data_IF_436258786064
#
_entry.id   IF_436258786064
#
_cell.length_a   1.000
_cell.length_b   1.000
_cell.length_c   1.000
_cell.angle_alpha   90.00
_cell.angle_beta   90.00
_cell.angle_gamma   90.00
#
_symmetry.space_group_name_H-M   'P 1'
#
loop_
_entity.id
_entity.type
_entity.pdbx_description
1 polymer ?
#
# COMPACT_ATOMS: atom_id res chain seq x y z
N UNK A 1 -1.67 -0.86 -9.20
CA UNK A 1 -2.73 -0.37 -8.67
C UNK A 1 -4.38 -0.84 -9.44
N UNK A 2 -4.96 -1.56 -8.23
CA UNK A 2 -6.50 -2.29 -8.31
C UNK A 2 -7.23 -0.92 -8.02
N UNK A 3 -8.25 -0.19 -8.90
CA UNK A 3 -9.17 1.04 -8.60
C UNK A 3 -9.60 0.56 -7.25
N UNK A 4 -10.17 -0.38 -7.34
CA UNK A 4 -11.15 -1.23 -6.18
C UNK A 4 -11.21 -0.35 -5.15
N UNK A 5 -9.84 -0.57 -4.25
CA UNK A 5 -9.84 0.23 -2.73
C UNK A 5 -9.53 1.47 -3.03
N UNK A 6 -8.62 1.78 -3.58
CA UNK A 6 -7.92 3.10 -3.33
C UNK A 6 -8.33 4.26 -4.01
N UNK A 7 -9.52 3.81 -5.21
CA UNK A 7 -10.68 4.97 -5.74
C UNK A 7 -11.97 4.55 -4.83
N UNK A 8 -12.76 3.52 -5.27
CA UNK A 8 -13.90 3.41 -5.10
C UNK A 8 -14.13 2.81 -3.33
N UNK A 9 -13.02 2.48 -2.60
CA UNK A 9 -13.02 2.28 -1.44
C UNK A 9 -12.70 3.35 -0.99
N UNK A 10 -11.93 4.44 -1.14
CA UNK A 10 -11.97 5.53 -0.67
C UNK A 10 -13.37 6.35 -0.59
N UNK A 11 -13.60 6.63 -1.69
CA UNK A 11 -14.74 7.53 -2.59
C UNK A 11 -16.17 6.70 -1.77
N UNK A 12 -16.06 5.75 -1.24
CA UNK A 12 -17.61 5.31 -0.25
C UNK A 12 -17.32 5.49 1.04
N UNK A 13 -16.23 5.85 1.36
CA UNK A 13 -15.79 5.58 3.02
C UNK A 13 -16.17 7.34 3.19
N UNK A 14 -15.32 8.31 2.19
CA UNK A 14 -15.79 9.79 2.19
C UNK A 14 -17.64 10.37 1.76
N UNK A 15 -17.94 9.57 1.18
CA UNK A 15 -19.51 8.99 0.58
C UNK A 15 -20.40 9.48 2.41
N UNK A 16 -19.75 8.01 2.95
CA UNK A 16 -20.58 7.57 4.27
C UNK A 16 -20.26 8.23 4.53
N UNK A 17 -18.97 9.13 5.22
CA UNK A 17 -18.61 10.04 6.16
C UNK A 17 -19.35 11.49 5.79
N UNK A 18 -20.05 11.42 5.09
CA UNK A 18 -21.37 13.11 4.65
C UNK A 18 -20.61 13.86 3.86
N UNK A 19 -19.53 13.31 3.23
CA UNK A 19 -18.90 14.31 2.05
C UNK A 19 -19.75 14.42 1.01
N UNK A 20 -19.92 15.62 0.11
CA UNK A 20 -20.35 15.58 -1.08
C UNK A 20 -20.02 14.87 -1.83
N UNK A 21 -20.60 14.89 -3.18
CA UNK A 21 -19.96 14.25 -4.33
C UNK A 21 -18.94 14.86 -5.05
N UNK A 22 -18.53 16.01 -4.86
CA UNK A 22 -17.83 16.54 -5.70
C UNK A 22 -16.26 16.26 -4.54
N UNK A 23 -16.52 16.81 -3.59
CA UNK A 23 -15.38 16.53 -2.21
C UNK A 23 -14.82 14.82 -2.26
N UNK A 24 -15.68 13.87 -2.27
CA UNK A 24 -15.19 12.83 -2.28
C UNK A 24 -14.69 12.18 -3.76
N UNK A 25 -14.95 13.00 -4.60
CA UNK A 25 -14.24 12.55 -5.60
C UNK A 25 -12.91 12.92 -5.85
N UNK A 26 -12.37 14.12 -5.59
CA UNK A 26 -11.38 14.98 -5.51
C UNK A 26 -10.34 14.02 -4.40
N UNK A 27 -10.86 13.62 -2.97
CA UNK A 27 -10.06 12.44 -2.33
C UNK A 27 -9.98 11.07 -2.59
N UNK A 28 -10.64 10.29 -3.52
CA UNK A 28 -10.63 9.55 -4.19
C UNK A 28 -9.71 9.47 -5.03
N UNK A 29 -10.15 10.19 -5.90
CA UNK A 29 -8.52 10.69 -7.02
C UNK A 29 -7.23 10.95 -6.49
N UNK A 30 -6.96 12.03 -5.56
CA UNK A 30 -5.97 11.67 -4.81
C UNK A 30 -5.68 10.60 -3.95
N UNK A 31 -6.57 10.13 -3.50
CA UNK A 31 -6.04 8.64 -3.21
C UNK A 31 -5.62 7.33 -4.66
N UNK A 32 -6.37 7.16 -4.90
CA UNK A 32 -5.79 6.54 -6.20
C UNK A 32 -4.17 7.35 -6.99
N UNK A 33 -4.29 8.12 -6.93
CA UNK A 33 -2.99 8.72 -7.82
C UNK A 33 -1.48 8.64 -6.92
N UNK A 34 -1.96 8.30 -5.25
CA UNK A 34 -0.75 7.65 -4.83
C UNK A 34 -0.12 6.56 -5.31
N UNK A 35 -0.71 5.31 -5.69
CA UNK A 35 -0.37 3.97 -6.26
C UNK A 35 -0.04 4.19 -7.78
N UNK A 36 -0.87 5.37 -8.50
CA UNK A 36 -0.49 5.75 -9.92
C UNK A 36 0.52 6.79 -10.42
N UNK A 37 1.09 7.64 -9.27
CA UNK A 37 2.11 8.37 -9.75
C UNK A 37 3.83 7.54 -9.69
N UNK A 38 4.09 7.23 -11.15
CA UNK A 38 4.90 6.95 -11.51
C UNK A 38 5.67 8.10 -12.30
N UNK A 39 5.37 9.13 -12.24
CA UNK A 39 5.64 10.25 -13.02
C UNK A 39 6.85 11.07 -12.56
N UNK A 40 8.03 11.17 -12.82
CA UNK A 40 9.32 11.56 -12.27
C UNK A 40 9.82 13.20 -12.90
N UNK A 41 9.00 13.71 -13.56
CA UNK A 41 9.27 14.90 -14.84
C UNK A 41 8.95 15.80 -14.10
N UNK A 42 9.78 16.88 -14.45
CA UNK A 42 9.48 18.68 -13.76
C UNK A 42 8.33 18.71 -14.51
N UNK A 43 7.30 19.11 -13.65
CA UNK A 43 6.22 20.19 -14.50
C UNK A 43 6.23 22.04 -14.50
N UNK A 44 6.83 22.07 -15.78
CA UNK A 44 7.14 23.24 -15.99
C UNK A 44 5.67 24.52 -16.14
N UNK A 45 5.92 25.47 -15.59
CA UNK A 45 4.95 26.87 -15.33
C UNK A 45 5.09 27.63 -16.44
N UNK A 46 4.14 28.29 -17.16
CA UNK A 46 4.61 29.37 -17.85
C UNK A 46 4.91 30.43 -17.11
N UNK A 47 5.18 30.78 -16.06
CA UNK A 47 6.20 31.54 -15.38
C UNK A 47 6.99 31.77 -15.17
N UNK A 48 8.18 30.46 -15.53
CA UNK A 48 9.40 29.94 -15.44
C UNK A 48 9.74 28.75 -14.08
N UNK A 49 8.26 29.03 -13.27
CA UNK A 49 8.65 27.92 -12.18
C UNK A 49 8.49 26.36 -12.76
N UNK A 50 9.31 25.35 -11.97
CA UNK A 50 9.29 24.22 -12.47
C UNK A 50 8.41 23.43 -10.95
N UNK A 51 7.84 22.47 -11.20
CA UNK A 51 6.99 21.63 -9.81
C UNK A 51 7.97 19.91 -10.10
N UNK A 52 8.92 19.89 -9.18
CA UNK A 52 9.21 18.44 -8.67
C UNK A 52 8.39 17.75 -8.51
N UNK A 53 7.80 16.45 -9.10
CA UNK A 53 6.90 15.65 -8.75
C UNK A 53 7.65 14.42 -7.94
N UNK A 54 7.41 14.38 -6.71
CA UNK A 54 7.76 12.89 -6.52
C UNK A 54 6.68 11.28 -6.65
N UNK A 55 7.80 10.96 -7.58
CA UNK A 55 6.78 9.47 -7.28
C UNK A 55 6.71 8.53 -6.02
N UNK A 56 5.07 8.38 -6.19
CA UNK A 56 4.62 7.74 -4.83
C UNK A 56 4.22 6.16 -5.10
N UNK A 57 4.84 5.97 -6.69
CA UNK A 57 4.31 4.15 -7.12
C UNK A 57 5.93 4.29 -7.91
N UNK A 58 5.58 3.04 -8.16
CA UNK A 58 6.58 2.51 -9.18
C UNK A 58 5.82 1.32 -9.18
N UNK A 59 6.37 0.82 -10.85
CA UNK A 59 5.58 -0.31 -11.79
C UNK A 59 5.78 -1.58 -10.99
N UNK A 60 5.16 -2.47 -10.82
CA UNK A 60 5.13 -3.11 -9.50
C UNK A 60 6.42 -4.59 -9.94
N UNK A 61 7.32 -4.56 -11.14
CA UNK A 61 7.87 -4.90 -11.77
C UNK A 61 9.32 -4.32 -12.18
N UNK A 62 9.74 -3.34 -11.52
CA UNK A 62 10.52 -2.20 -11.59
C UNK A 62 11.83 -3.00 -10.29
N UNK A 63 13.06 -3.25 -11.19
CA UNK A 63 14.46 -3.66 -10.37
C UNK A 63 14.18 -2.24 -8.88
N UNK A 64 14.04 -1.19 -9.25
CA UNK A 64 14.15 -0.08 -8.16
C UNK A 64 12.86 -0.08 -7.26
N UNK A 65 12.20 -1.52 -7.07
CA UNK A 65 11.74 -1.39 -5.82
C UNK A 65 12.95 -2.23 -4.69
N UNK A 66 13.75 -2.79 -4.99
CA UNK A 66 14.85 -3.10 -4.19
C UNK A 66 16.10 -1.83 -3.85
N UNK A 67 15.21 -0.95 -4.81
CA UNK A 67 16.38 -0.02 -4.33
C UNK A 67 16.41 0.83 -3.12
N UNK A 68 16.96 1.27 -2.09
CA UNK A 68 17.52 1.53 -0.97
C UNK A 68 16.94 3.02 -0.61
N UNK A 69 16.68 3.81 -1.52
CA UNK A 69 16.23 5.00 -1.46
C UNK A 69 14.61 5.16 -1.91
N UNK A 70 14.51 4.35 -2.75
CA UNK A 70 13.13 4.25 -3.16
C UNK A 70 12.13 3.58 -1.80
N UNK A 71 12.61 2.81 -1.54
CA UNK A 71 12.24 2.27 -0.31
C UNK A 71 12.00 3.13 1.06
N UNK A 72 12.69 3.92 0.95
CA UNK A 72 12.68 5.26 2.07
C UNK A 72 11.75 6.30 1.73
N UNK A 73 11.54 6.72 0.27
CA UNK A 73 11.10 7.60 0.05
C UNK A 73 9.59 7.29 -0.88
N UNK A 74 9.50 6.27 -1.14
CA UNK A 74 7.89 5.73 -2.02
C UNK A 74 7.37 4.94 -0.97
N UNK A 75 8.19 3.99 -0.33
CA UNK A 75 7.50 2.30 -0.02
C UNK A 75 7.29 2.69 1.89
N UNK A 76 8.08 3.20 2.07
CA UNK A 76 8.06 3.49 4.22
C UNK A 76 6.48 4.68 4.32
N UNK A 77 6.71 5.66 3.15
CA UNK A 77 5.86 6.59 3.80
C UNK A 77 4.73 6.72 2.86
N UNK A 78 4.23 5.94 2.04
CA UNK A 78 3.11 5.95 1.40
C UNK A 78 2.50 4.71 0.93
N UNK A 79 2.97 3.82 1.51
CA UNK A 79 2.22 1.84 1.37
C UNK A 79 2.42 1.80 2.64
N UNK A 80 3.70 1.33 3.64
CA UNK A 80 4.37 0.45 4.70
C UNK A 80 4.44 1.75 5.76
N UNK A 81 3.37 2.29 6.43
CA UNK A 81 3.60 2.90 7.35
C UNK A 81 4.34 2.27 8.67
N UNK A 82 5.32 2.42 9.03
CA UNK A 82 5.76 1.93 9.84
C UNK A 82 4.96 1.91 11.09
N UNK A 83 4.94 0.68 12.25
CA UNK A 83 3.64 0.87 13.39
C UNK A 83 4.47 1.75 14.43
N UNK A 84 5.69 2.06 14.69
CA UNK A 84 6.74 2.21 15.40
C UNK A 84 6.65 1.27 16.85
N UNK A 85 6.26 0.15 17.13
CA UNK A 85 5.95 -0.51 18.13
C UNK A 85 6.85 -2.22 18.44
N UNK A 86 7.09 -2.11 19.53
CA UNK A 86 7.55 -3.42 19.74
C UNK A 86 9.38 -3.01 20.53
N UNK A 87 10.40 -3.92 20.25
CA UNK A 87 11.49 -3.97 21.06
C UNK A 87 12.66 -3.49 20.31
N UNK A 88 12.64 -3.67 19.37
CA UNK A 88 13.48 -3.78 18.04
C UNK A 88 13.03 -2.98 16.95
N UNK A 89 14.59 -2.61 16.05
CA UNK A 89 14.14 -1.76 14.89
C UNK A 89 13.52 -2.53 13.93
N UNK A 90 13.48 -3.79 13.93
CA UNK A 90 12.45 -4.70 12.92
C UNK A 90 11.44 -4.59 13.10
N UNK A 91 10.78 -4.54 14.56
CA UNK A 91 9.72 -4.66 14.76
C UNK A 91 8.76 -3.26 14.86
N UNK A 92 9.62 -2.11 15.19
CA UNK A 92 9.09 -1.35 14.96
C UNK A 92 8.58 -0.43 13.15
N UNK A 93 9.78 -1.06 12.15
CA UNK A 93 9.47 -0.84 11.09
C UNK A 93 8.06 -1.58 10.42
N UNK A 94 8.08 -2.70 11.30
CA UNK A 94 6.39 -3.18 10.68
C UNK A 94 4.97 -2.66 10.86
N UNK A 95 4.50 -3.01 9.62
CA UNK A 95 2.97 -2.34 9.45
C UNK A 95 2.34 -2.70 11.12
N UNK A 96 1.63 -1.67 11.36
CA UNK A 96 0.58 -2.40 12.41
C UNK A 96 -0.73 -1.56 12.05
N UNK A 97 -2.04 -2.40 12.19
CA UNK A 97 -2.97 -1.79 12.28
C UNK A 97 -3.62 -0.76 13.12
N UNK A 98 -3.91 0.34 12.47
CA UNK A 98 -4.80 1.62 13.84
C UNK A 98 -3.52 1.86 14.62
N UNK A 99 -1.92 1.57 14.63
CA UNK A 99 -0.89 1.48 15.31
C UNK A 99 -0.94 3.66 16.04
N UNK A 100 -0.10 3.83 17.07
CA UNK A 100 -0.02 5.36 17.35
C UNK A 100 0.14 6.20 16.52
N UNK A 101 1.16 5.60 15.46
CA UNK A 101 1.99 6.25 14.17
C UNK A 101 0.69 6.81 13.20
N UNK A 102 0.14 5.35 12.89
CA UNK A 102 -1.26 6.15 12.25
C UNK A 102 -2.28 6.98 12.20
N UNK A 103 -2.76 6.96 13.90
CA UNK A 103 -3.64 7.51 14.63
C UNK A 103 -2.96 8.97 14.06
N UNK A 104 -1.90 9.26 14.65
CA UNK A 104 -1.35 10.61 14.79
C UNK A 104 -0.69 11.17 13.23
N UNK A 105 -0.80 10.38 12.89
CA UNK A 105 -0.78 10.86 10.97
C UNK A 105 -2.36 11.15 10.57
N UNK A 106 -3.22 10.57 10.94
CA UNK A 106 -4.82 10.60 10.69
C UNK A 106 -5.22 12.10 11.60
N UNK A 107 -5.11 11.80 12.37
CA UNK A 107 -4.91 13.04 13.38
C UNK A 107 -4.33 14.57 12.58
N UNK A 108 -3.41 14.33 12.64
CA UNK A 108 -2.47 15.67 11.99
C UNK A 108 -3.22 16.61 10.70
N UNK A 109 -3.07 15.51 9.97
CA UNK A 109 -3.67 15.67 8.82
C UNK A 109 -4.99 16.28 8.50
N UNK A 110 -6.18 15.32 8.97
CA UNK A 110 -7.39 15.95 9.15
C UNK A 110 -7.31 17.60 9.55
N UNK A 111 -6.34 18.09 10.79
CA UNK A 111 -6.42 19.01 11.55
C UNK A 111 -5.57 20.15 10.41
N UNK A 112 -4.74 20.03 9.70
CA UNK A 112 -4.40 20.69 8.24
C UNK A 112 -5.57 20.81 7.43
N UNK A 113 -6.10 19.74 6.77
CA UNK A 113 -6.91 19.46 5.97
C UNK A 113 -8.38 20.72 5.92
N UNK A 114 -8.32 20.81 7.72
CA UNK A 114 -9.14 21.48 7.98
C UNK A 114 -9.19 22.77 7.38
N UNK A 115 -7.98 23.49 6.96
CA UNK A 115 -7.24 25.05 6.93
C UNK A 115 -6.70 24.87 5.53
N UNK A 116 -6.65 24.18 5.15
CA UNK A 116 -5.43 24.18 4.11
C UNK A 116 -6.24 23.96 2.89
N UNK A 117 -5.75 25.14 1.74
CA UNK A 117 -6.77 24.73 0.34
C UNK A 117 -6.78 23.16 -0.26
N UNK A 118 -5.53 22.44 -0.05
CA UNK A 118 -5.00 21.33 -0.42
C UNK A 118 -5.81 20.01 0.22
N UNK A 119 -6.73 21.09 1.03
CA UNK A 119 -7.48 19.85 2.44
C UNK A 119 -7.79 18.23 1.87
N UNK A 120 -8.83 18.50 0.90
CA UNK A 120 -9.35 17.35 0.11
C UNK A 120 -8.14 16.12 -0.49
N UNK A 121 -7.19 16.94 -1.13
CA UNK A 121 -5.84 15.82 -1.99
C UNK A 121 -5.13 15.62 -0.47
N UNK A 122 -4.56 16.29 0.53
CA UNK A 122 -4.35 15.75 1.65
C UNK A 122 -5.08 14.31 2.35
N UNK A 123 -6.42 14.93 2.54
CA UNK A 123 -7.73 13.49 2.94
C UNK A 123 -7.27 12.30 2.04
N UNK A 124 -7.08 12.94 0.77
CA UNK A 124 -7.01 10.97 -0.25
C UNK A 124 -5.92 10.55 0.49
N UNK A 125 -4.34 11.27 0.11
CA UNK A 125 -3.53 10.85 0.34
C UNK A 125 -3.31 10.24 1.72
N UNK A 126 -3.96 10.64 2.90
CA UNK A 126 -4.06 10.30 4.36
C UNK A 126 -5.23 8.67 4.21
N UNK A 127 -5.94 8.90 3.54
CA UNK A 127 -6.74 7.50 3.43
C UNK A 127 -6.06 6.25 3.08
N UNK A 128 -5.05 6.49 1.60
CA UNK A 128 -4.34 5.73 0.73
C UNK A 128 -2.98 5.33 2.09
N UNK A 129 -2.62 6.14 2.65
CA UNK A 129 -1.56 5.79 3.33
C UNK A 129 -2.38 4.87 4.48
N UNK A 130 -3.46 5.04 4.86
CA UNK A 130 -3.58 4.33 6.35
C UNK A 130 -4.64 2.38 5.84
N UNK A 131 -4.53 3.03 4.67
CA UNK A 131 -5.73 2.05 3.97
C UNK A 131 -4.68 0.86 3.47
N UNK A 132 -3.54 1.26 2.78
CA UNK A 132 -2.15 0.38 3.15
C UNK A 132 -1.90 -0.61 3.84
N UNK A 133 -1.47 0.39 4.79
CA UNK A 133 -0.82 0.35 6.34
C UNK A 133 -1.88 -1.02 6.40
N UNK A 134 -2.97 -0.79 6.30
CA UNK A 134 -3.78 -1.90 7.23
C UNK A 134 -3.72 -3.42 6.20
N UNK A 135 -3.92 -2.67 5.02
CA UNK A 135 -3.98 -4.30 4.07
C UNK A 135 -2.34 -4.53 3.94
N UNK A 136 -1.31 -4.19 4.09
CA UNK A 136 0.27 -4.85 4.50
C UNK A 136 0.50 -4.96 5.75
N UNK A 137 -0.62 -5.21 7.06
CA UNK A 137 -0.33 -5.57 8.44
C UNK A 137 1.18 -6.68 8.40
N UNK A 138 2.08 -6.20 8.75
CA UNK A 138 2.97 -7.77 9.32
C UNK A 138 4.04 -7.51 8.16
N UNK A 139 4.12 -7.10 7.25
CA UNK A 139 5.32 -6.57 5.79
C UNK A 139 5.93 -5.10 6.69
N UNK A 140 6.87 -4.91 5.96
CA UNK A 140 7.78 -3.85 5.79
C UNK A 140 8.05 -3.39 4.37
N UNK A 141 7.88 -1.82 4.46
CA UNK A 141 8.33 -1.42 2.85
C UNK A 141 9.90 -1.49 2.55
N UNK A 142 10.79 -2.19 3.37
CA UNK A 142 11.67 -2.52 3.20
C UNK A 142 12.32 -4.17 2.35
N UNK A 143 13.42 -4.40 2.06
CA UNK A 143 13.63 -5.42 1.16
C UNK A 143 14.24 -6.26 2.58
N UNK A 144 13.52 -7.37 3.37
CA UNK A 144 14.15 -7.90 4.47
C UNK A 144 13.12 -9.20 4.80
N UNK A 145 14.10 -10.15 5.44
CA UNK A 145 13.55 -11.39 5.42
C UNK A 145 12.43 -11.67 6.35
N UNK A 146 12.13 -10.44 7.10
CA UNK A 146 10.68 -10.67 8.05
C UNK A 146 9.42 -10.14 6.79
N UNK A 147 9.29 -10.18 5.01
CA UNK A 147 8.60 -10.69 4.90
C UNK A 147 8.76 -11.56 4.13
N UNK A 148 9.51 -12.91 4.28
CA UNK A 148 9.01 -13.72 3.97
C UNK A 148 8.11 -14.61 4.38
N UNK A 149 7.82 -15.01 3.29
CA UNK A 149 6.48 -15.86 3.78
C UNK A 149 6.79 -17.77 3.42
N UNK A 150 6.52 -18.53 5.14
CA UNK A 150 6.67 -19.53 4.92
C UNK A 150 5.89 -20.56 3.77
N UNK A 151 6.85 -21.45 2.73
CA UNK A 151 6.35 -21.84 1.43
C UNK A 151 4.85 -22.94 1.96
N UNK A 152 3.69 -22.86 1.42
CA UNK A 152 2.27 -23.80 1.96
C UNK A 152 1.95 -22.73 2.73
N UNK A 153 1.72 -22.01 3.41
CA UNK A 153 1.39 -21.78 4.74
C UNK A 153 0.47 -20.83 4.70
N UNK A 154 -0.08 -20.27 3.55
CA UNK A 154 -0.99 -19.11 2.62
C UNK A 154 -2.31 -19.96 2.97
N UNK A 155 -3.57 -19.82 3.85
CA UNK A 155 -4.66 -20.07 4.19
C UNK A 155 -5.55 -18.74 3.76
N UNK A 156 -6.52 -19.07 2.65
CA UNK A 156 -7.21 -18.12 2.00
C UNK A 156 -9.24 -18.90 2.92
N UNK A 157 -9.71 -17.66 3.65
CA UNK A 157 -10.92 -17.99 3.75
C UNK A 157 -11.99 -17.45 2.68
N UNK A 158 -12.21 -18.66 1.46
CA UNK A 158 -13.15 -18.26 0.50
C UNK A 158 -14.26 -19.20 0.78
N UNK A 159 -15.34 -19.26 0.97
CA UNK A 159 -16.28 -20.11 0.90
C UNK A 159 -16.78 -20.23 -0.64
N UNK A 160 -16.84 -19.44 -1.32
CA UNK A 160 -17.62 -19.69 -2.79
C UNK A 160 -16.03 -20.08 -3.88
N UNK A 161 -16.25 -21.08 -4.26
CA UNK A 161 -15.62 -21.75 -5.47
C UNK A 161 -15.16 -21.19 -6.54
N UNK A 162 -16.08 -20.39 -7.11
CA UNK A 162 -15.27 -19.26 -8.11
C UNK A 162 -14.70 -18.00 -7.75
N UNK A 163 -15.27 -17.63 -6.35
CA UNK A 163 -14.35 -16.71 -6.30
C UNK A 163 -12.67 -16.88 -6.02
N UNK A 164 -12.74 -18.26 -4.78
CA UNK A 164 -11.72 -18.68 -4.94
C UNK A 164 -10.42 -19.00 -6.20
N UNK A 165 -11.31 -19.68 -7.20
CA UNK A 165 -10.57 -19.89 -8.71
C UNK A 165 -10.21 -18.60 -8.91
N UNK A 166 -10.81 -17.65 -8.80
CA UNK A 166 -10.43 -16.05 -9.84
C UNK A 166 -9.25 -15.35 -9.12
N UNK A 167 -9.20 -15.64 -7.69
CA UNK A 167 -8.26 -15.09 -6.75
C UNK A 167 -6.90 -16.01 -7.09
N UNK A 168 -7.15 -17.33 -6.94
CA UNK A 168 -5.76 -18.30 -7.39
C UNK A 168 -5.36 -18.10 -8.83
N UNK A 169 -6.36 -18.04 -9.80
CA UNK A 169 -5.68 -17.75 -11.48
C UNK A 169 -5.54 -16.17 -11.30
N UNK A 170 -5.57 -15.33 -10.25
CA UNK A 170 -5.07 -13.80 -10.44
C UNK A 170 -3.73 -14.13 -9.76
N UNK A 171 -3.01 -14.56 -8.64
CA UNK A 171 -2.32 -15.21 -8.17
C UNK A 171 -0.72 -15.78 -8.91
N UNK A 172 -1.43 -16.73 -9.77
CA UNK A 172 -0.56 -17.62 -10.63
C UNK A 172 -0.20 -16.45 -11.91
N UNK A 173 -1.43 -16.03 -11.96
CA UNK A 173 -1.00 -14.68 -13.29
C UNK A 173 0.07 -13.71 -12.83
N UNK A 174 0.45 -13.78 -11.46
CA UNK A 174 1.17 -12.64 -11.02
C UNK A 174 2.30 -13.31 -10.95
N UNK A 175 2.66 -14.76 -10.44
CA UNK A 175 3.87 -15.64 -10.07
C UNK A 175 4.47 -15.16 -11.69
N UNK A 176 3.36 -15.92 -12.39
CA UNK A 176 4.04 -16.11 -14.09
C UNK A 176 5.03 -14.85 -14.59
N UNK A 177 4.27 -13.63 -13.96
CA UNK A 177 5.17 -12.48 -14.32
C UNK A 177 6.42 -12.24 -13.88
N UNK A 178 5.79 -12.61 -12.23
CA UNK A 178 7.53 -12.53 -11.53
C UNK A 178 8.81 -13.43 -12.54
N UNK A 179 8.24 -14.76 -12.90
CA UNK A 179 9.49 -15.52 -13.15
C UNK A 179 9.58 -15.41 -14.13
N UNK A 180 9.05 -14.26 -15.69
CA UNK A 180 9.36 -13.96 -16.71
C UNK A 180 10.39 -12.43 -16.96
N UNK A 181 10.39 -12.00 -15.68
CA UNK A 181 11.41 -11.09 -15.18
C UNK A 181 12.67 -11.46 -14.46
N UNK A 182 12.84 -12.81 -14.60
CA UNK A 182 13.88 -13.10 -13.38
C UNK A 182 14.06 -13.29 -12.37
N UNK A 183 12.88 -13.01 -11.68
CA UNK A 183 12.66 -12.44 -10.05
C UNK A 183 12.10 -13.64 -9.39
N UNK A 184 12.55 -14.25 -8.48
CA UNK A 184 12.48 -15.48 -7.71
C UNK A 184 11.33 -14.80 -6.75
N UNK A 185 9.64 -16.12 -6.87
CA UNK A 185 8.94 -15.42 -5.65
C UNK A 185 9.42 -15.88 -4.21
N UNK A 186 11.20 -15.82 -3.54
CA UNK A 186 12.04 -15.61 -2.42
C UNK A 186 12.20 -14.53 -2.21
N UNK A 187 11.60 -13.67 -3.13
CA UNK A 187 12.19 -11.56 -3.54
C UNK A 187 11.66 -11.28 -1.99
N UNK A 188 12.36 -11.03 -1.23
CA UNK A 188 11.90 -10.93 0.09
C UNK A 188 11.25 -8.87 0.45
N UNK A 189 10.66 -8.68 -0.68
CA UNK A 189 10.45 -6.99 -1.23
C UNK A 189 8.61 -6.76 -0.62
N UNK A 190 8.57 -6.20 0.28
CA UNK A 190 7.03 -5.66 0.57
C UNK A 190 6.10 -7.18 0.60
N UNK A 191 4.98 -6.58 0.04
CA UNK A 191 4.23 -8.17 -0.20
C UNK A 191 4.34 -8.86 -0.94
N UNK A 192 5.44 -8.94 -2.04
CA UNK A 192 5.50 -9.83 -3.13
C UNK A 192 5.86 -11.67 -3.35
N UNK A 193 5.55 -12.01 -1.96
CA UNK A 193 5.60 -13.29 -1.41
C UNK A 193 3.88 -13.74 -1.18
N UNK A 194 3.35 -12.42 -0.68
CA UNK A 194 1.89 -12.74 -0.62
C UNK A 194 1.08 -12.91 -1.84
N UNK A 195 1.32 -12.22 -2.61
CA UNK A 195 1.14 -12.06 -4.64
C UNK A 195 -0.21 -10.52 -4.17
N UNK A 196 -1.02 -10.93 -5.02
CA UNK A 196 -2.72 -9.89 -4.80
C UNK A 196 -3.06 -10.09 -3.78
N UNK A 197 -3.04 -11.01 -2.40
CA UNK A 197 -3.61 -11.22 -1.30
C UNK A 197 -4.11 -10.18 -0.46
N UNK A 198 -2.85 -9.02 0.00
CA UNK A 198 -2.88 -7.82 0.30
C UNK A 198 -4.09 -7.28 -0.32
N UNK A 199 -3.79 -6.62 -1.49
CA UNK A 199 -4.72 -5.33 -2.35
C UNK A 199 -6.51 -6.31 -2.42
N UNK A 200 -6.71 -7.26 -1.54
CA UNK A 200 -8.34 -7.68 -1.80
C UNK A 200 -9.17 -7.24 -0.50
N UNK A 201 -9.35 -6.13 -0.42
CA UNK A 201 -10.10 -5.52 0.79
C UNK A 201 -11.36 -6.18 1.37
N UNK A 202 -11.70 -7.57 0.55
CA UNK A 202 -12.58 -9.15 0.62
C UNK A 202 -12.46 -9.94 1.79
N UNK A 203 -10.67 -10.37 0.65
CA UNK A 203 -10.37 -11.30 1.54
C UNK A 203 -10.11 -11.20 2.98
N UNK A 204 -10.27 -12.36 3.55
CA UNK A 204 -9.88 -12.91 4.98
C UNK A 204 -8.69 -13.79 4.79
N UNK A 205 -7.50 -13.91 5.13
CA UNK A 205 -6.51 -14.76 4.67
C UNK A 205 -5.30 -14.71 5.79
N UNK A 206 -4.41 -15.74 5.92
CA UNK A 206 -3.26 -15.72 6.60
C UNK A 206 -2.27 -15.76 6.27
N UNK A 207 -1.10 -16.01 6.63
CA UNK A 207 0.28 -16.77 6.32
C UNK A 207 1.24 -17.51 7.46
N UNK A 208 1.84 -18.02 7.73
CA UNK A 208 3.20 -17.40 8.45
C UNK A 208 4.26 -17.58 8.20
N UNK A 209 4.85 -16.42 8.85
CA UNK A 209 6.38 -15.45 8.71
C UNK A 209 7.52 -16.80 8.48
N UNK A 210 7.87 -16.68 8.08
CA UNK A 210 9.59 -17.66 7.98
C UNK A 210 10.34 -17.26 9.10
N UNK A 211 11.03 -16.22 9.62
CA UNK A 211 11.85 -15.79 10.38
C UNK A 211 11.50 -15.91 12.23
N UNK A 212 9.98 -16.03 12.24
CA UNK A 212 9.69 -15.76 13.64
C UNK A 212 8.55 -17.08 13.68
N UNK A 213 7.69 -17.71 12.58
CA UNK A 213 7.18 -18.73 12.84
C UNK A 213 5.60 -17.88 13.05
N UNK A 214 5.61 -17.08 13.35
CA UNK A 214 4.48 -16.51 13.62
C UNK A 214 2.93 -16.46 12.38
N UNK A 215 1.70 -16.90 12.67
CA UNK A 215 1.02 -16.73 12.21
C UNK A 215 0.93 -15.16 12.10
N UNK A 216 0.32 -14.66 11.03
CA UNK A 216 -0.51 -13.03 10.54
C UNK A 216 -1.58 -13.35 9.73
#
# INVERSE_FOLDING_TARGET
MKTDMHYFGVYALARAAGMREKPAEIIATASEYVDGAIWDKEVFLEDGRSILAEMTAHKMLDFKNADREDQRRVWLPFHFLPGAEGKTPTDKLLCRENSRIAKTMVRRNTAIAAEAPYGLHLMGITAHVFADTFAHYGFMGANHSYNAIRAGSIDLQVSDDGILDYIQKKAKGFINKLVSYGLSQAFPLGHAAATTYPDRPYLRWSYVRASDGKTV
#
